data_IF_436113537411
#
_entry.id   IF_436113537411
#
_cell.length_a   1.000
_cell.length_b   1.000
_cell.length_c   1.000
_cell.angle_alpha   90.00
_cell.angle_beta   90.00
_cell.angle_gamma   90.00
#
_symmetry.space_group_name_H-M   'P 1'
#
loop_
_entity.id
_entity.type
_entity.pdbx_description
1 polymer ?
#
# COMPACT_ATOMS: atom_id res chain seq x y z
N UNK A 1 -35.00 -47.41 -44.84
CA UNK A 1 -33.98 -46.37 -45.31
C UNK A 1 -34.25 -45.35 -44.37
N UNK A 2 -32.82 -44.45 -43.83
CA UNK A 2 -33.10 -43.04 -43.31
C UNK A 2 -33.07 -42.98 -41.84
N UNK A 3 -32.07 -43.56 -41.05
CA UNK A 3 -31.90 -43.30 -39.87
C UNK A 3 -31.58 -41.36 -39.75
N UNK A 4 -32.07 -40.90 -38.84
CA UNK A 4 -31.69 -39.59 -38.37
C UNK A 4 -30.53 -39.26 -37.73
N UNK A 5 -29.55 -38.98 -37.69
CA UNK A 5 -28.35 -38.40 -37.09
C UNK A 5 -28.97 -37.68 -35.84
N UNK A 6 -29.02 -37.10 -34.68
CA UNK A 6 -28.31 -35.97 -33.83
C UNK A 6 -27.37 -35.53 -33.90
N UNK A 7 -27.09 -34.52 -34.34
CA UNK A 7 -25.91 -33.91 -33.95
C UNK A 7 -25.69 -33.39 -32.43
N UNK A 8 -24.42 -33.54 -31.54
CA UNK A 8 -24.39 -33.39 -30.30
C UNK A 8 -23.09 -32.52 -31.05
N UNK A 9 -23.25 -31.42 -30.66
CA UNK A 9 -22.42 -30.23 -30.23
C UNK A 9 -21.54 -30.78 -29.06
N UNK A 10 -20.25 -31.50 -28.95
CA UNK A 10 -19.54 -31.36 -28.02
C UNK A 10 -18.28 -30.20 -28.24
N UNK A 11 -18.60 -29.34 -27.49
CA UNK A 11 -17.96 -27.90 -27.42
C UNK A 11 -16.38 -28.82 -27.03
N UNK A 12 -15.18 -28.98 -27.74
CA UNK A 12 -14.23 -29.54 -27.46
C UNK A 12 -13.10 -28.40 -26.02
N UNK A 13 -13.30 -28.80 -25.13
CA UNK A 13 -12.43 -28.21 -24.04
C UNK A 13 -10.99 -28.15 -24.78
N UNK A 14 -9.89 -27.43 -25.68
CA UNK A 14 -9.02 -27.92 -26.24
C UNK A 14 -7.71 -27.74 -24.62
N UNK A 15 -7.53 -28.99 -24.69
CA UNK A 15 -6.48 -28.93 -23.73
C UNK A 15 -4.74 -27.99 -24.08
N UNK A 16 -4.30 -27.23 -23.54
CA UNK A 16 -3.21 -26.38 -23.71
C UNK A 16 -1.77 -27.44 -24.56
N UNK A 17 -1.76 -26.87 -24.99
CA UNK A 17 -0.98 -26.89 -26.33
C UNK A 17 0.59 -28.05 -25.47
N UNK A 18 1.18 -28.85 -25.85
CA UNK A 18 2.18 -29.61 -25.31
C UNK A 18 3.34 -28.27 -24.74
N UNK A 19 4.03 -28.14 -23.97
CA UNK A 19 5.17 -27.26 -24.19
C UNK A 19 6.25 -27.84 -23.51
N UNK A 20 7.40 -27.99 -24.45
CA UNK A 20 8.72 -28.82 -24.42
C UNK A 20 9.62 -28.88 -23.15
N UNK A 21 10.08 -29.74 -22.63
CA UNK A 21 10.57 -29.42 -21.44
C UNK A 21 12.20 -28.76 -21.33
N UNK A 22 13.09 -28.37 -23.01
CA UNK A 22 13.54 -27.87 -23.61
C UNK A 22 13.27 -26.17 -24.05
N UNK A 23 12.57 -25.19 -23.68
CA UNK A 23 12.59 -23.79 -23.59
C UNK A 23 13.75 -22.63 -23.25
N UNK A 24 14.37 -22.25 -24.17
CA UNK A 24 15.25 -21.14 -24.03
C UNK A 24 14.28 -20.11 -23.22
N UNK A 25 14.73 -18.32 -22.93
CA UNK A 25 14.02 -17.37 -22.25
C UNK A 25 13.50 -16.86 -23.18
N UNK A 26 13.80 -17.08 -24.71
CA UNK A 26 12.66 -16.25 -25.68
C UNK A 26 11.40 -16.74 -25.68
N UNK A 27 11.68 -18.14 -25.96
CA UNK A 27 10.09 -19.39 -25.76
C UNK A 27 9.01 -18.95 -24.14
N UNK A 28 9.86 -18.51 -23.14
CA UNK A 28 8.99 -18.32 -21.85
C UNK A 28 8.23 -17.31 -22.79
N UNK A 29 9.34 -15.73 -22.61
CA UNK A 29 8.75 -15.06 -23.12
C UNK A 29 7.53 -14.64 -23.90
N UNK A 30 7.45 -15.35 -24.74
CA UNK A 30 6.35 -15.90 -25.85
C UNK A 30 5.42 -16.33 -24.81
N UNK A 31 5.16 -17.07 -24.15
CA UNK A 31 3.93 -17.99 -23.25
C UNK A 31 3.58 -17.26 -22.63
N UNK A 32 4.37 -16.24 -22.05
CA UNK A 32 3.65 -15.11 -21.13
C UNK A 32 2.89 -13.86 -21.94
N UNK A 33 3.61 -13.87 -22.83
CA UNK A 33 2.73 -12.61 -23.87
C UNK A 33 1.57 -13.55 -24.60
N UNK A 34 1.01 -14.44 -24.61
CA UNK A 34 0.30 -14.93 -25.32
C UNK A 34 -0.79 -14.77 -24.25
N UNK A 35 -0.51 -14.96 -22.77
CA UNK A 35 -1.53 -15.01 -21.82
C UNK A 35 -2.11 -13.63 -21.84
N UNK A 36 -1.62 -12.28 -22.28
CA UNK A 36 -2.37 -11.14 -21.92
C UNK A 36 -3.25 -10.85 -23.10
N UNK A 37 -3.74 -12.07 -24.19
CA UNK A 37 -4.57 -11.70 -24.91
C UNK A 37 -5.92 -12.92 -23.99
N UNK A 38 -5.61 -13.11 -23.57
CA UNK A 38 -6.97 -14.06 -22.29
C UNK A 38 -7.55 -13.14 -21.37
N UNK A 39 -8.85 -13.98 -20.67
CA UNK A 39 -9.76 -13.16 -19.61
C UNK A 39 -8.85 -13.57 -18.26
N UNK A 40 -8.79 -12.75 -17.29
CA UNK A 40 -8.52 -12.62 -16.26
C UNK A 40 -7.91 -14.40 -15.48
N UNK A 41 -9.10 -14.98 -15.30
CA UNK A 41 -9.43 -16.19 -14.59
C UNK A 41 -8.15 -17.48 -15.92
N UNK A 42 -8.18 -17.20 -17.09
CA UNK A 42 -7.15 -17.57 -17.96
C UNK A 42 -5.84 -17.33 -17.82
N UNK A 43 -5.35 -16.07 -17.29
CA UNK A 43 -4.49 -15.68 -17.13
C UNK A 43 -3.62 -16.18 -16.17
N UNK A 44 -4.54 -16.32 -15.00
CA UNK A 44 -3.95 -16.83 -13.29
C UNK A 44 -3.93 -18.33 -13.70
N UNK A 45 -4.50 -18.93 -14.48
CA UNK A 45 -4.47 -20.41 -14.83
C UNK A 45 -3.05 -20.76 -15.18
N UNK A 46 -3.18 -20.01 -16.61
CA UNK A 46 -1.90 -19.99 -17.69
C UNK A 46 -0.27 -19.69 -16.78
N UNK A 47 -0.87 -18.84 -15.57
CA UNK A 47 0.67 -18.59 -14.67
C UNK A 47 0.85 -19.96 -13.95
N UNK A 48 -0.17 -20.36 -13.25
CA UNK A 48 0.20 -21.32 -12.46
C UNK A 48 0.85 -22.14 -12.93
N UNK A 49 0.20 -22.31 -14.30
CA UNK A 49 0.89 -23.81 -15.34
C UNK A 49 2.24 -23.69 -15.22
N UNK A 50 2.92 -22.52 -15.71
CA UNK A 50 4.12 -22.28 -16.47
C UNK A 50 5.07 -22.44 -15.18
N UNK A 51 4.13 -21.81 -13.96
CA UNK A 51 4.88 -21.86 -12.70
C UNK A 51 5.39 -23.61 -12.54
N UNK A 52 4.33 -24.01 -12.39
CA UNK A 52 4.55 -25.61 -12.04
C UNK A 52 5.33 -26.34 -13.17
N UNK A 53 5.63 -25.56 -14.12
CA UNK A 53 6.35 -26.77 -15.23
C UNK A 53 7.95 -25.94 -15.33
N UNK A 54 8.31 -24.78 -14.71
CA UNK A 54 9.53 -24.26 -14.78
C UNK A 54 9.62 -23.46 -13.09
N UNK A 55 9.54 -23.86 -12.01
CA UNK A 55 10.04 -23.74 -11.01
C UNK A 55 11.60 -24.09 -10.50
N UNK A 56 11.99 -25.67 -11.13
CA UNK A 56 12.62 -26.02 -11.08
C UNK A 56 13.99 -25.51 -11.49
N UNK A 57 13.66 -24.48 -12.37
CA UNK A 57 14.71 -23.80 -13.15
C UNK A 57 15.59 -22.41 -12.24
N UNK A 58 14.84 -22.30 -10.89
CA UNK A 58 15.31 -21.53 -10.45
C UNK A 58 16.31 -21.66 -9.58
N UNK A 59 16.39 -23.51 -9.20
CA UNK A 59 17.36 -24.06 -8.70
C UNK A 59 18.67 -24.41 -9.55
N UNK A 60 18.37 -24.35 -10.81
CA UNK A 60 19.85 -24.08 -12.03
C UNK A 60 20.99 -23.12 -11.75
N UNK A 61 22.45 -23.57 -12.37
CA UNK A 61 23.35 -22.34 -12.04
C UNK A 61 22.95 -21.12 -13.12
N UNK A 62 21.67 -21.17 -14.18
CA UNK A 62 21.88 -20.84 -14.92
C UNK A 62 20.75 -19.28 -14.13
N UNK A 63 19.96 -19.82 -13.27
CA UNK A 63 19.39 -18.87 -12.39
C UNK A 63 20.36 -17.74 -11.97
N UNK A 64 20.86 -18.92 -11.01
CA UNK A 64 21.48 -18.27 -10.19
C UNK A 64 22.81 -16.95 -10.62
N UNK A 65 23.30 -16.90 -12.04
CA UNK A 65 23.84 -16.30 -13.34
C UNK A 65 23.03 -15.55 -13.18
N UNK A 66 21.97 -15.27 -13.19
CA UNK A 66 20.78 -13.83 -13.63
C UNK A 66 19.97 -14.47 -15.35
N UNK A 67 20.43 -15.27 -15.79
CA UNK A 67 20.06 -15.91 -17.25
C UNK A 67 18.74 -16.09 -17.26
N UNK A 68 18.00 -16.66 -16.41
CA UNK A 68 16.65 -17.27 -16.26
C UNK A 68 16.06 -16.01 -15.19
N UNK A 69 15.53 -15.03 -15.49
CA UNK A 69 15.11 -14.30 -14.51
C UNK A 69 13.22 -14.62 -14.97
N UNK A 70 12.95 -14.53 -15.99
CA UNK A 70 11.72 -14.98 -16.12
C UNK A 70 11.34 -16.51 -15.24
N UNK A 71 12.14 -17.53 -14.85
CA UNK A 71 11.74 -18.59 -13.88
C UNK A 71 11.61 -17.94 -12.82
N UNK A 72 12.54 -16.63 -12.43
CA UNK A 72 12.05 -15.81 -10.66
C UNK A 72 11.08 -14.97 -10.74
N UNK A 73 10.83 -14.31 -11.71
CA UNK A 73 9.63 -13.39 -11.78
C UNK A 73 8.39 -14.07 -11.40
N UNK A 74 8.20 -15.33 -12.38
CA UNK A 74 7.11 -16.19 -12.21
C UNK A 74 6.55 -17.05 -10.61
N UNK A 75 7.76 -16.72 -10.10
CA UNK A 75 6.95 -17.19 -8.14
C UNK A 75 6.54 -16.30 -7.89
N UNK A 76 6.36 -14.79 -7.70
CA UNK A 76 5.93 -14.06 -7.49
C UNK A 76 4.48 -13.65 -8.55
N UNK A 77 4.51 -13.49 -9.76
CA UNK A 77 3.11 -13.90 -10.59
C UNK A 77 2.15 -14.88 -10.18
N UNK A 78 3.09 -16.37 -9.75
CA UNK A 78 2.09 -17.27 -9.61
C UNK A 78 1.29 -17.07 -8.26
N UNK A 79 2.11 -16.21 -6.97
CA UNK A 79 1.71 -15.99 -6.05
C UNK A 79 0.50 -14.71 -6.15
N UNK A 80 0.52 -13.98 -7.11
CA UNK A 80 -0.13 -12.56 -7.37
C UNK A 80 -1.74 -13.57 -7.81
N UNK A 81 -1.26 -14.52 -8.41
CA UNK A 81 -2.68 -15.08 -9.27
C UNK A 81 -3.17 -16.14 -8.83
N UNK A 82 -3.01 -16.65 -7.05
CA UNK A 82 -3.27 -17.65 -6.64
C UNK A 82 -4.34 -16.22 -5.75
N UNK A 83 -3.44 -15.20 -4.97
CA UNK A 83 -4.19 -14.61 -3.48
C UNK A 83 -5.25 -13.78 -4.74
N UNK A 84 -5.15 -13.19 -5.85
CA UNK A 84 -5.93 -12.35 -6.99
C UNK A 84 -7.25 -13.21 -7.22
N UNK A 85 -7.25 -14.71 -7.36
CA UNK A 85 -8.31 -15.66 -7.68
C UNK A 85 -9.43 -15.96 -6.38
N UNK A 86 -9.69 -15.19 -5.48
CA UNK A 86 -10.23 -15.16 -4.93
C UNK A 86 -10.24 -13.52 -4.57
N UNK A 87 -11.85 -12.78 -5.08
CA UNK A 87 -12.16 -11.48 -4.41
C UNK A 87 -12.85 -11.50 -3.00
N UNK A 88 -12.78 -10.99 -1.87
CA UNK A 88 -13.09 -10.98 -1.17
C UNK A 88 -13.64 -9.98 0.01
N UNK A 89 -14.75 -10.25 0.60
CA UNK A 89 -15.72 -9.19 0.98
C UNK A 89 -15.79 -9.54 2.94
N UNK A 90 -15.98 -8.39 3.46
CA UNK A 90 -16.85 -8.81 4.88
C UNK A 90 -18.15 -7.99 5.11
N UNK A 91 -18.39 -8.92 6.24
CA UNK A 91 -19.87 -7.83 6.49
C UNK A 91 -19.74 -6.30 7.41
N UNK A 92 -18.65 -6.23 7.66
CA UNK A 92 -18.22 -4.67 8.30
C UNK A 92 -16.53 -4.42 7.70
N UNK A 93 -16.44 -3.22 8.03
CA UNK A 93 -14.78 -2.50 7.44
C UNK A 93 -13.74 -3.65 8.66
N UNK A 94 -14.01 -4.16 9.91
CA UNK A 94 -13.19 -4.90 10.39
C UNK A 94 -12.92 -5.86 9.88
N UNK A 95 -14.05 -6.72 9.43
CA UNK A 95 -13.59 -8.05 9.01
C UNK A 95 -12.73 -8.18 7.80
N UNK A 96 -12.89 -7.16 7.04
CA UNK A 96 -12.49 -6.97 5.57
C UNK A 96 -11.04 -6.88 6.17
N UNK A 97 -10.54 -6.00 6.76
CA UNK A 97 -9.16 -5.29 7.83
C UNK A 97 -8.58 -6.61 8.41
N UNK A 98 -9.42 -7.52 8.59
CA UNK A 98 -8.73 -9.03 9.57
C UNK A 98 -8.39 -9.76 8.49
N UNK A 99 -9.10 -9.96 7.49
CA UNK A 99 -8.88 -10.77 6.16
C UNK A 99 -7.59 -10.19 5.41
N UNK A 100 -7.02 -9.01 5.34
CA UNK A 100 -6.03 -8.25 4.67
C UNK A 100 -4.83 -8.71 5.11
N UNK A 101 -5.10 -8.75 6.46
CA UNK A 101 -3.46 -8.38 7.14
C UNK A 101 -3.52 -10.38 7.56
N UNK A 102 -4.60 -11.21 7.47
CA UNK A 102 -4.20 -12.27 7.60
C UNK A 102 -3.90 -12.96 6.12
N UNK A 103 -3.81 -12.70 5.25
CA UNK A 103 -4.16 -13.30 3.80
C UNK A 103 -3.35 -12.14 2.78
N UNK A 104 -4.10 -11.69 2.62
CA UNK A 104 -4.35 -10.44 1.20
C UNK A 104 -3.25 -9.68 1.14
N UNK A 105 -2.80 -8.96 2.44
CA UNK A 105 -1.16 -8.02 1.94
C UNK A 105 -0.52 -9.34 0.99
N UNK A 106 -0.06 -10.29 1.14
CA UNK A 106 0.63 -11.28 0.28
C UNK A 106 0.63 -10.70 -0.92
N UNK A 107 -0.43 -10.40 -1.61
CA UNK A 107 -1.07 -10.09 -2.93
C UNK A 107 -0.13 -8.79 -3.40
N UNK A 108 -0.23 -7.89 -2.72
CA UNK A 108 0.06 -6.75 -2.71
C UNK A 108 2.25 -6.93 -2.58
N UNK A 109 2.70 -7.47 -1.57
CA UNK A 109 3.53 -7.84 -1.49
C UNK A 109 4.44 -8.75 -2.98
N UNK A 110 3.76 -9.49 -2.81
CA UNK A 110 4.28 -10.09 -4.76
C UNK A 110 4.17 -9.52 -5.91
N UNK A 111 3.01 -8.44 -6.02
CA UNK A 111 3.06 -7.68 -6.93
C UNK A 111 4.34 -6.38 -6.62
N UNK A 112 4.64 -6.23 -5.48
CA UNK A 112 5.91 -5.18 -5.44
C UNK A 112 7.34 -6.09 -5.97
N UNK A 113 7.58 -7.30 -5.66
CA UNK A 113 7.90 -8.19 -6.22
C UNK A 113 8.27 -8.44 -7.27
N UNK A 114 7.49 -8.99 -7.86
CA UNK A 114 7.11 -8.56 -9.58
C UNK A 114 8.06 -7.11 -10.14
N UNK A 115 7.25 -6.53 -10.01
CA UNK A 115 7.77 -5.05 -10.54
C UNK A 115 8.95 -4.97 -10.08
N UNK A 116 9.66 -4.96 -8.98
CA UNK A 116 10.80 -5.06 -8.61
C UNK A 116 12.04 -6.26 -9.46
N UNK A 117 11.65 -7.12 -9.71
CA UNK A 117 12.54 -8.42 -10.27
C UNK A 117 13.86 -7.66 -11.40
N UNK A 118 14.33 -7.86 -11.54
CA UNK A 118 15.32 -7.78 -12.76
C UNK A 118 15.45 -7.93 -14.06
N UNK A 119 14.66 -7.23 -14.96
CA UNK A 119 14.44 -7.76 -15.99
C UNK A 119 14.55 -6.95 -17.00
N UNK A 120 14.80 -7.24 -18.13
CA UNK A 120 14.81 -6.34 -19.28
C UNK A 120 13.80 -5.55 -19.39
N UNK A 121 13.44 -4.34 -20.51
CA UNK A 121 12.21 -3.48 -20.44
C UNK A 121 10.96 -4.03 -21.04
N UNK A 122 11.43 -4.96 -21.92
CA UNK A 122 10.38 -5.75 -22.95
C UNK A 122 9.44 -6.58 -21.88
N UNK A 123 10.56 -7.33 -21.23
CA UNK A 123 10.00 -8.21 -19.82
C UNK A 123 9.21 -7.54 -18.76
N UNK A 124 9.73 -6.79 -18.47
CA UNK A 124 8.89 -5.29 -17.32
C UNK A 124 7.64 -5.52 -18.03
N UNK A 125 7.80 -4.62 -19.39
CA UNK A 125 6.15 -4.50 -20.14
C UNK A 125 5.38 -5.69 -20.12
N UNK A 126 5.83 -6.77 -19.97
CA UNK A 126 4.57 -7.76 -20.22
C UNK A 126 4.91 -8.22 -18.69
N UNK A 127 5.31 -8.13 -17.80
CA UNK A 127 5.20 -8.33 -15.96
C UNK A 127 4.01 -7.45 -15.76
N UNK A 128 4.05 -6.22 -15.99
CA UNK A 128 3.00 -5.04 -15.97
C UNK A 128 2.04 -5.19 -16.85
N UNK A 129 1.99 -5.41 -17.84
CA UNK A 129 0.73 -6.12 -18.18
C UNK A 129 0.24 -7.42 -17.91
N UNK A 130 0.57 -7.77 -17.22
CA UNK A 130 -0.12 -9.36 -16.28
C UNK A 130 -0.96 -9.29 -15.22
N UNK A 131 0.11 -8.24 -14.37
CA UNK A 131 -0.19 -7.75 -12.84
C UNK A 131 -1.41 -6.98 -13.40
N UNK A 132 -1.65 -5.50 -14.64
CA UNK A 132 -2.57 -5.17 -14.94
C UNK A 132 -3.98 -5.76 -15.04
N UNK A 133 -3.76 -7.24 -15.82
CA UNK A 133 -4.70 -8.08 -15.83
C UNK A 133 -5.74 -8.94 -14.75
N UNK A 134 -4.71 -8.94 -13.77
CA UNK A 134 -5.12 -9.61 -12.46
C UNK A 134 -4.92 -9.13 -11.58
N UNK A 135 -4.17 -8.07 -11.03
CA UNK A 135 -3.78 -7.11 -9.62
C UNK A 135 -4.95 -6.12 -9.72
N UNK A 136 -4.73 -5.35 -10.77
CA UNK A 136 -5.57 -4.07 -10.92
C UNK A 136 -7.27 -4.23 -10.49
N UNK A 137 -8.03 -5.15 -11.22
CA UNK A 137 -9.11 -5.32 -11.17
C UNK A 137 -9.25 -5.74 -9.85
N UNK A 138 -8.44 -6.75 -9.31
CA UNK A 138 -9.00 -7.43 -7.51
C UNK A 138 -8.87 -6.08 -6.72
N UNK A 139 -7.57 -5.69 -7.06
CA UNK A 139 -7.21 -4.23 -6.03
C UNK A 139 -8.71 -3.22 -5.88
N UNK A 140 -8.91 -2.85 -7.41
CA UNK A 140 -10.47 -1.73 -7.49
C UNK A 140 -11.60 -2.62 -6.99
N UNK A 141 -11.80 -3.76 -7.19
CA UNK A 141 -12.94 -4.53 -6.40
C UNK A 141 -13.03 -4.32 -4.88
N UNK A 142 -11.99 -5.12 -4.11
CA UNK A 142 -11.65 -4.62 -3.02
C UNK A 142 -11.73 -3.58 -2.03
N UNK A 143 -11.42 -2.84 -3.06
CA UNK A 143 -11.31 -1.12 -2.11
C UNK A 143 -12.82 -0.48 -2.19
N UNK A 144 -13.68 -0.96 -3.25
CA UNK A 144 -14.79 -0.72 -3.69
C UNK A 144 -15.84 -1.35 -2.67
N UNK A 145 -15.38 -2.69 -2.96
CA UNK A 145 -15.83 -3.76 -1.18
C UNK A 145 -16.13 -2.86 -0.03
N UNK A 146 -14.73 -2.73 0.36
CA UNK A 146 -14.50 -1.62 1.54
C UNK A 146 -15.42 -0.41 1.63
N UNK A 147 -15.20 0.43 0.66
CA UNK A 147 -15.96 1.77 0.86
C UNK A 147 -16.94 1.78 0.44
N UNK A 148 -17.74 0.85 0.27
CA UNK A 148 -19.61 0.52 0.10
C UNK A 148 -20.02 0.06 1.46
N UNK A 149 -19.16 -0.87 2.09
CA UNK A 149 -18.77 -1.01 3.48
C UNK A 149 -19.29 0.27 4.41
N UNK A 150 -18.07 1.37 4.24
CA UNK A 150 -17.81 2.43 4.79
C UNK A 150 -19.02 2.94 4.47
N UNK A 151 -19.42 3.45 3.56
CA UNK A 151 -20.39 3.93 3.63
C UNK A 151 -21.89 3.83 4.01
N UNK A 152 -22.12 2.37 4.04
CA UNK A 152 -23.33 1.83 5.15
C UNK A 152 -23.20 1.62 6.22
N UNK A 153 -21.74 1.47 6.89
CA UNK A 153 -21.56 1.11 8.18
C UNK A 153 -20.53 2.18 9.59
N UNK A 154 -20.10 3.61 8.19
CA UNK A 154 -19.23 4.45 8.66
C UNK A 154 -18.00 3.32 8.84
N UNK A 155 -17.04 4.80 8.99
CA UNK A 155 -15.57 4.51 9.58
C UNK A 155 -14.85 4.15 10.53
N UNK A 156 -14.58 3.05 10.95
CA UNK A 156 -13.82 2.30 11.95
C UNK A 156 -12.57 3.33 12.69
N UNK A 157 -12.06 3.76 11.93
CA UNK A 157 -11.41 4.48 12.44
C UNK A 157 -11.69 6.02 13.33
N UNK A 158 -12.39 6.64 13.49
CA UNK A 158 -12.60 8.24 14.27
C UNK A 158 -12.67 7.69 15.51
N UNK A 159 -11.91 8.51 15.84
CA UNK A 159 -11.66 8.51 17.37
C UNK A 159 -10.42 7.36 17.23
N UNK A 160 -9.93 6.40 16.75
CA UNK A 160 -9.33 5.38 17.34
C UNK A 160 -7.65 5.65 16.85
N UNK A 161 -7.15 6.45 16.23
CA UNK A 161 -6.02 6.68 15.45
C UNK A 161 -5.28 7.13 16.28
N UNK A 162 -5.59 7.41 17.45
CA UNK A 162 -4.84 7.83 18.96
C UNK A 162 -4.67 6.88 19.83
N UNK A 163 -5.46 5.00 19.57
CA UNK A 163 -4.70 4.02 20.19
C UNK A 163 -3.15 3.95 19.80
N UNK A 164 -2.63 4.31 18.83
CA UNK A 164 -1.07 3.95 18.27
C UNK A 164 -0.25 5.05 19.57
N UNK A 165 -1.10 6.19 19.74
CA UNK A 165 0.02 6.73 20.53
C UNK A 165 -0.67 6.89 22.22
N UNK A 166 -1.79 5.77 22.71
CA UNK A 166 -2.35 5.81 24.23
C UNK A 166 -1.33 4.87 24.90
N UNK A 167 -0.53 4.22 24.37
CA UNK A 167 0.53 3.56 25.17
C UNK A 167 1.87 3.31 24.96
N UNK A 168 2.39 4.81 25.29
CA UNK A 168 3.89 5.41 25.07
C UNK A 168 4.60 5.11 26.53
N UNK A 169 5.29 4.45 26.73
CA UNK A 169 6.16 4.23 28.00
C UNK A 169 6.38 5.47 28.82
N UNK A 170 6.57 5.49 29.81
CA UNK A 170 7.22 6.58 30.92
C UNK A 170 8.18 7.01 30.87
N UNK A 171 8.91 6.26 29.78
CA UNK A 171 10.72 6.29 29.65
C UNK A 171 11.26 5.35 28.22
N UNK A 172 12.20 5.98 27.97
CA UNK A 172 13.17 4.96 27.22
C UNK A 172 12.50 4.01 25.46
N UNK A 173 11.51 4.97 25.53
CA UNK A 173 10.59 4.44 24.07
C UNK A 173 10.92 5.46 22.59
N UNK A 174 11.95 4.85 21.91
CA UNK A 174 11.80 5.93 20.34
C UNK A 174 10.66 5.42 19.61
N UNK A 175 9.96 6.78 19.11
CA UNK A 175 8.98 6.27 17.95
C UNK A 175 9.27 6.59 16.80
N UNK A 176 9.70 5.87 16.07
CA UNK A 176 10.18 5.81 14.85
C UNK A 176 9.16 6.33 13.79
N UNK A 177 8.46 7.22 13.17
CA UNK A 177 7.87 7.60 12.15
C UNK A 177 8.40 6.73 10.96
N UNK A 178 7.93 6.11 9.50
CA UNK A 178 7.99 5.97 8.61
C UNK A 178 7.11 6.35 7.93
N UNK A 179 6.92 7.08 6.57
CA UNK A 179 6.10 7.60 5.94
C UNK A 179 5.51 7.05 4.85
N UNK A 180 4.20 6.42 4.74
CA UNK A 180 3.56 5.66 3.92
C UNK A 180 4.51 4.28 3.93
N UNK A 181 4.40 3.37 5.49
CA UNK A 181 4.62 1.98 5.69
C UNK A 181 3.88 1.37 5.37
N UNK A 182 2.99 0.82 4.26
CA UNK A 182 2.11 -0.16 3.58
C UNK A 182 2.33 -1.29 4.96
N UNK A 183 1.42 -2.07 4.63
CA UNK A 183 0.83 -3.38 5.68
C UNK A 183 2.21 -4.18 5.17
N UNK A 184 1.70 -4.59 3.79
CA UNK A 184 2.95 -5.72 3.14
C UNK A 184 4.43 -5.39 3.41
N UNK A 185 4.48 -4.02 3.20
CA UNK A 185 5.86 -3.57 3.46
C UNK A 185 6.34 -3.25 5.17
N UNK A 186 5.11 -3.50 6.07
CA UNK A 186 5.90 -3.21 7.26
C UNK A 186 6.10 -4.91 7.41
N UNK A 187 5.25 -6.10 7.07
CA UNK A 187 5.52 -7.59 6.94
C UNK A 187 7.12 -7.82 6.72
N UNK A 188 7.55 -7.49 5.83
CA UNK A 188 9.15 -7.07 5.36
C UNK A 188 10.29 -6.50 6.44
N UNK A 189 9.35 -5.75 6.70
CA UNK A 189 10.51 -4.76 7.83
C UNK A 189 10.36 -6.05 8.79
N UNK A 190 9.27 -6.46 9.61
CA UNK A 190 9.28 -7.21 10.83
C UNK A 190 9.81 -8.46 10.93
N UNK A 191 10.07 -8.84 9.15
CA UNK A 191 11.17 -10.18 8.88
C UNK A 191 12.19 -9.75 9.33
N UNK A 192 12.92 -8.59 8.59
CA UNK A 192 14.45 -8.09 8.47
C UNK A 192 14.61 -7.74 10.02
N UNK A 193 14.05 -7.34 11.05
CA UNK A 193 13.64 -6.90 12.63
C UNK A 193 13.90 -8.10 13.63
N UNK A 194 13.71 -9.29 12.82
CA UNK A 194 13.31 -9.85 13.83
C UNK A 194 15.02 -10.62 14.53
N UNK A 195 16.13 -10.39 13.98
CA UNK A 195 17.55 -10.38 14.89
C UNK A 195 17.74 -9.61 15.83
N UNK A 196 16.91 -8.49 15.91
CA UNK A 196 17.33 -7.16 16.78
C UNK A 196 16.70 -7.35 18.10
N UNK A 197 15.68 -8.39 17.94
CA UNK A 197 14.69 -8.48 19.58
C UNK A 197 13.50 -9.06 19.15
N UNK A 198 12.57 -8.77 19.79
CA UNK A 198 11.17 -9.51 20.49
C UNK A 198 10.24 -8.47 19.50
N UNK A 199 9.69 -9.19 18.36
CA UNK A 199 8.68 -8.52 17.76
C UNK A 199 7.54 -8.59 17.48
N UNK A 200 6.87 -7.19 17.96
CA UNK A 200 5.34 -6.99 17.70
C UNK A 200 4.76 -6.26 16.10
N UNK A 201 3.95 -6.92 15.81
CA UNK A 201 3.26 -6.23 14.56
C UNK A 201 2.33 -5.39 14.72
N UNK A 202 1.61 -4.68 14.67
CA UNK A 202 0.25 -4.10 14.96
C UNK A 202 -0.32 -3.41 13.83
N UNK A 203 -1.54 -2.96 13.64
CA UNK A 203 -2.48 -1.93 12.82
C UNK A 203 -3.55 -1.25 13.18
N UNK A 204 -3.63 -0.05 12.80
CA UNK A 204 -4.27 1.24 13.73
C UNK A 204 -5.33 1.70 12.00
N UNK A 205 -6.51 2.23 12.41
CA UNK A 205 -6.93 2.64 10.98
C UNK A 205 -6.67 4.20 11.17
N UNK A 206 -6.00 4.09 9.75
CA UNK A 206 -5.83 5.86 9.08
C UNK A 206 -6.83 7.51 9.39
N UNK A 207 -6.21 8.32 10.32
CA UNK A 207 -6.84 9.39 9.83
C UNK A 207 -7.50 9.79 8.61
N UNK A 208 -8.60 10.09 7.82
CA UNK A 208 -9.16 10.74 7.19
C UNK A 208 -9.11 11.81 6.69
N UNK A 209 -8.96 12.55 5.28
CA UNK A 209 -8.11 11.74 4.17
C UNK A 209 -6.86 10.71 4.84
N UNK A 210 -6.25 9.86 4.33
CA UNK A 210 -5.02 8.95 4.93
C UNK A 210 -3.93 9.79 3.48
N UNK A 211 -3.61 11.57 3.97
CA UNK A 211 -2.76 12.03 3.60
C UNK A 211 -1.71 12.45 4.61
N UNK A 212 -0.51 12.82 4.58
CA UNK A 212 0.43 12.79 5.49
C UNK A 212 -0.09 13.98 6.19
N UNK A 213 -0.74 15.40 5.68
CA UNK A 213 -0.57 16.49 5.89
C UNK A 213 -1.57 16.42 7.63
N UNK A 214 -2.98 15.29 7.37
CA UNK A 214 -3.86 14.90 8.49
C UNK A 214 -3.41 13.51 9.15
N UNK A 215 -2.63 12.99 8.06
CA UNK A 215 -2.67 11.56 9.31
C UNK A 215 -1.27 11.67 10.26
N UNK A 216 -0.12 12.16 9.80
CA UNK A 216 1.22 11.53 10.47
C UNK A 216 0.47 12.62 11.60
N UNK A 217 -0.26 14.39 11.56
CA UNK A 217 0.00 14.98 13.01
C UNK A 217 -1.09 13.87 14.14
N UNK A 218 -2.11 12.81 13.16
CA UNK A 218 -2.65 12.12 13.90
C UNK A 218 -2.18 11.43 14.41
N UNK A 219 -0.97 10.85 14.21
CA UNK A 219 -0.16 9.64 15.16
C UNK A 219 1.27 10.41 15.84
N UNK A 220 1.24 11.81 15.53
CA UNK A 220 2.49 12.22 16.67
C UNK A 220 1.61 12.24 18.13
N UNK A 221 2.96 12.16 19.23
CA UNK A 221 2.52 12.28 20.43
C UNK A 221 2.33 13.22 20.82
N UNK A 222 1.60 14.00 20.18
CA UNK A 222 1.36 15.83 20.47
C UNK A 222 -0.38 16.29 19.78
N UNK A 223 -0.50 14.90 18.99
CA UNK A 223 -2.03 15.02 18.46
C UNK A 223 -2.93 15.73 19.26
N UNK A 224 -3.19 15.40 20.81
CA UNK A 224 -3.72 15.93 21.81
C UNK A 224 -3.55 18.29 21.73
N UNK A 225 -2.60 18.40 21.26
CA UNK A 225 -2.06 20.11 21.04
C UNK A 225 -2.71 20.35 19.49
N UNK A 226 -3.69 19.71 18.91
CA UNK A 226 -3.81 20.26 17.79
C UNK A 226 -5.93 20.06 17.31
N UNK A 227 -6.23 20.77 16.24
CA UNK A 227 -7.82 20.94 16.57
C UNK A 227 -7.78 20.93 14.79
N UNK A 228 -8.78 20.56 14.26
CA UNK A 228 -9.31 20.91 13.00
C UNK A 228 -10.50 22.40 13.10
N UNK A 229 -10.10 23.02 12.00
CA UNK A 229 -11.25 24.36 11.35
C UNK A 229 -11.87 24.07 10.00
N UNK A 230 -12.66 24.82 9.84
CA UNK A 230 -13.58 25.02 8.91
C UNK A 230 -12.62 25.55 7.90
N UNK A 231 -11.86 26.66 8.39
CA UNK A 231 -11.43 27.30 7.58
C UNK A 231 -9.43 26.85 7.21
N UNK A 232 -9.26 25.74 7.93
CA UNK A 232 -8.15 25.47 7.70
C UNK A 232 -7.98 24.85 6.50
N UNK A 233 -6.86 24.74 5.41
CA UNK A 233 -6.68 24.23 4.35
C UNK A 233 -5.56 23.06 3.79
N UNK A 234 -5.59 22.67 2.94
CA UNK A 234 -4.73 21.17 2.78
C UNK A 234 -4.20 20.32 3.21
N UNK A 235 -5.38 19.94 4.18
CA UNK A 235 -5.39 19.22 4.75
C UNK A 235 -4.74 19.23 6.06
N UNK A 236 -4.27 20.42 6.54
CA UNK A 236 -3.21 20.42 7.75
C UNK A 236 -4.17 20.61 8.74
N UNK A 237 -4.02 20.47 10.19
CA UNK A 237 -4.52 20.91 11.44
C UNK A 237 -3.96 22.14 11.73
N UNK A 238 -4.45 22.69 12.41
CA UNK A 238 -3.81 23.65 13.43
C UNK A 238 -3.82 23.73 14.82
N UNK A 239 -2.78 24.34 15.24
CA UNK A 239 -2.45 24.45 17.02
C UNK A 239 -4.02 25.05 17.64
N UNK A 240 -4.73 23.51 19.02
CA UNK A 240 -5.51 24.06 19.80
C UNK A 240 -5.53 25.51 20.28
N UNK A 241 -4.64 26.20 20.75
CA UNK A 241 -4.46 27.21 21.31
C UNK A 241 -4.26 28.65 20.51
N UNK A 242 -3.63 28.65 18.89
CA UNK A 242 -4.20 29.50 18.19
C UNK A 242 -4.48 29.06 16.47
N UNK A 243 -4.60 30.17 15.91
CA UNK A 243 -4.88 30.18 14.61
C UNK A 243 -3.18 30.07 13.80
N UNK A 244 -2.81 29.02 13.85
CA UNK A 244 -1.23 29.16 13.01
C UNK A 244 -1.42 27.45 12.56
N UNK A 245 -1.23 26.81 11.56
CA UNK A 245 -1.05 25.91 10.84
C UNK A 245 0.34 24.91 11.81
N UNK A 246 -0.29 23.83 11.81
CA UNK A 246 0.83 22.47 12.31
C UNK A 246 2.26 22.07 11.74
N UNK A 247 3.37 22.32 12.04
CA UNK A 247 4.86 22.45 11.47
C UNK A 247 5.61 21.84 11.99
N UNK A 248 7.11 21.25 11.17
CA UNK A 248 7.42 20.42 12.11
C UNK A 248 8.93 21.73 13.53
N UNK A 249 8.64 22.92 13.02
CA UNK A 249 8.76 23.43 14.42
C UNK A 249 7.98 23.31 15.29
N UNK A 250 6.37 23.51 15.10
CA UNK A 250 5.75 23.13 16.22
C UNK A 250 5.67 22.29 16.84
N UNK A 251 5.45 20.66 16.18
CA UNK A 251 6.54 19.93 16.51
C UNK A 251 7.58 19.63 17.78
N UNK A 252 8.44 19.84 17.10
CA UNK A 252 9.68 19.87 17.46
C UNK A 252 9.45 20.59 19.43
N UNK A 253 8.63 22.27 18.98
CA UNK A 253 8.71 22.71 20.53
C UNK A 253 7.58 21.87 21.38
N UNK A 254 6.39 21.28 20.64
CA UNK A 254 5.56 20.79 21.63
C UNK A 254 6.28 19.56 22.19
N UNK A 255 6.84 18.75 21.34
CA UNK A 255 7.60 17.36 22.07
C UNK A 255 8.48 17.92 23.20
N UNK A 256 9.39 19.02 23.05
CA UNK A 256 9.86 19.57 23.94
C UNK A 256 9.21 19.98 25.59
N UNK A 257 8.24 20.35 25.05
CA UNK A 257 7.29 20.85 26.33
C UNK A 257 6.90 19.91 27.11
N UNK A 258 6.30 18.40 26.49
CA UNK A 258 6.01 16.88 26.50
C UNK A 258 7.34 16.31 27.45
N UNK A 259 8.71 16.89 27.62
CA UNK A 259 9.92 16.37 27.93
C UNK A 259 10.18 15.19 26.88
N UNK A 260 10.05 15.39 25.80
CA UNK A 260 10.07 14.50 24.90
C UNK A 260 11.39 14.76 24.01
N UNK A 261 12.51 13.68 23.24
CA UNK A 261 13.10 14.34 22.38
C UNK A 261 12.69 14.85 21.21
N UNK A 262 13.35 14.89 20.42
CA UNK A 262 12.98 15.43 18.85
C UNK A 262 15.01 14.79 18.10
N UNK A 263 14.89 13.40 17.65
CA UNK A 263 16.17 13.27 16.86
C UNK A 263 16.47 13.35 15.74
N UNK A 264 17.01 13.94 15.68
CA UNK A 264 17.63 14.83 14.08
C UNK A 264 18.53 13.21 13.08
N UNK A 265 18.66 13.18 11.97
CA UNK A 265 19.39 12.19 11.50
C UNK A 265 21.32 11.62 12.30
N UNK A 266 21.37 10.92 12.51
CA UNK A 266 22.49 10.71 12.98
C UNK A 266 22.55 10.63 14.61
N UNK A 267 21.23 11.11 15.36
CA UNK A 267 21.44 11.43 16.65
C UNK A 267 20.81 10.43 17.39
N UNK A 268 21.84 9.92 18.48
CA UNK A 268 21.48 8.97 19.76
C UNK A 268 20.74 9.11 20.37
N UNK A 269 20.55 10.37 20.68
CA UNK A 269 19.28 10.79 21.80
C UNK A 269 20.07 10.34 23.31
N UNK A 270 19.34 10.74 24.67
CA UNK A 270 19.14 10.14 25.15
C UNK A 270 17.84 8.88 25.89
N UNK A 271 18.60 7.88 26.44
CA UNK A 271 17.54 6.62 26.52
C UNK A 271 16.70 6.76 27.75
N UNK A 272 17.25 8.01 28.76
CA UNK A 272 16.08 8.30 29.89
C UNK A 272 14.85 8.60 29.49
N UNK A 273 14.89 9.48 28.44
CA UNK A 273 13.43 10.01 28.27
C UNK A 273 13.12 9.51 26.92
N UNK A 274 11.83 10.22 26.68
CA UNK A 274 10.93 9.62 25.03
C UNK A 274 11.59 10.13 23.92
N UNK A 275 11.78 9.41 22.79
CA UNK A 275 11.78 10.39 21.55
C UNK A 275 10.83 10.02 20.78
N UNK A 276 11.10 11.22 19.27
CA UNK A 276 10.35 10.86 17.68
C UNK A 276 11.50 10.70 16.55
N UNK A 277 11.48 10.02 16.17
CA UNK A 277 12.28 10.00 14.83
C UNK A 277 11.68 10.06 13.82
N UNK A 278 12.26 10.91 12.66
CA UNK A 278 11.45 10.16 11.22
C UNK A 278 12.90 10.41 9.98
N UNK A 279 12.41 9.00 9.69
CA UNK A 279 13.48 8.73 8.36
C UNK A 279 12.62 7.65 7.96
N UNK A 280 12.90 7.64 6.40
CA UNK A 280 12.50 6.42 5.63
C UNK A 280 11.19 6.82 4.55
N UNK A 281 11.14 7.66 4.13
CA UNK A 281 10.41 8.21 3.15
C UNK A 281 9.81 7.69 1.98
N UNK A 282 8.73 6.60 1.99
CA UNK A 282 8.49 6.13 1.20
C UNK A 282 7.13 5.98 0.50
N UNK A 283 6.87 7.36 0.97
CA UNK A 283 5.52 8.30 0.52
C UNK A 283 6.14 9.25 -0.59
N UNK A 284 7.23 9.79 -0.23
CA UNK A 284 7.98 11.03 -1.23
C UNK A 284 9.25 9.82 -2.62
N UNK A 285 9.41 8.75 -2.47
CA UNK A 285 10.02 8.31 -3.48
C UNK A 285 8.72 7.28 -4.14
N UNK A 286 7.60 7.19 -3.71
CA UNK A 286 6.36 6.41 -4.42
C UNK A 286 5.75 7.86 -5.47
N UNK A 287 6.14 9.13 -5.07
CA UNK A 287 5.51 10.29 -5.61
C UNK A 287 6.31 10.67 -6.98
N UNK A 288 7.76 10.24 -6.68
CA UNK A 288 8.81 10.74 -7.14
C UNK A 288 8.82 9.72 -8.43
N UNK A 289 8.65 8.35 -8.03
CA UNK A 289 9.85 6.94 -9.03
C UNK A 289 8.46 6.47 -9.15
N UNK A 290 7.14 6.28 -8.96
CA UNK A 290 6.05 5.47 -9.31
C UNK A 290 6.45 4.10 -9.19
N UNK A 291 6.16 2.98 -10.30
CA UNK A 291 6.33 1.73 -10.32
C UNK A 291 7.90 1.55 -10.35
N UNK A 292 8.69 2.74 -10.08
CA UNK A 292 10.47 2.02 -10.05
C UNK A 292 9.92 2.21 -8.30
N UNK A 293 9.38 2.82 -7.38
CA UNK A 293 9.33 2.21 -6.11
C UNK A 293 9.83 0.70 -5.45
N UNK A 294 9.06 -0.26 -6.58
CA UNK A 294 9.00 -1.39 -6.11
C UNK A 294 10.28 -1.63 -5.76
N UNK A 295 11.27 -1.30 -6.57
CA UNK A 295 12.66 -1.75 -7.00
C UNK A 295 13.56 -0.93 -5.73
N UNK A 296 12.87 0.06 -5.05
CA UNK A 296 13.18 0.82 -3.63
C UNK A 296 12.98 -0.02 -2.66
N UNK A 297 12.10 -0.49 -2.15
CA UNK A 297 11.68 -0.86 -0.87
C UNK A 297 12.31 -2.00 -0.17
N UNK A 298 12.70 -2.66 -0.59
CA UNK A 298 13.84 -3.38 0.33
C UNK A 298 15.11 -2.32 0.72
N UNK A 299 15.69 -1.51 0.25
CA UNK A 299 16.93 -0.51 0.81
C UNK A 299 15.94 0.21 1.40
N UNK A 300 14.85 1.00 1.27
CA UNK A 300 14.28 1.94 2.32
C UNK A 300 13.88 1.05 3.71
N UNK A 301 14.26 0.04 3.64
CA UNK A 301 13.27 -0.84 4.96
C UNK A 301 14.76 -1.58 5.56
N UNK A 302 15.72 -1.57 4.79
CA UNK A 302 17.20 -1.53 4.92
C UNK A 302 17.60 -0.43 6.27
N UNK A 303 17.45 0.69 5.51
CA UNK A 303 17.77 2.06 6.07
C UNK A 303 17.28 2.23 7.44
N UNK A 304 15.52 1.69 7.48
CA UNK A 304 15.02 1.42 8.66
C UNK A 304 15.72 0.55 9.31
N UNK A 305 15.91 -0.62 9.16
CA UNK A 305 16.71 -1.31 10.29
C UNK A 305 17.92 -0.90 10.80
N UNK A 306 18.75 -0.79 10.13
CA UNK A 306 20.06 0.45 10.36
C UNK A 306 19.76 1.61 11.40
N UNK A 307 19.01 2.16 10.98
CA UNK A 307 18.65 3.30 12.21
C UNK A 307 17.82 2.53 13.24
N UNK A 308 17.31 1.39 13.04
CA UNK A 308 17.01 0.97 14.56
C UNK A 308 17.91 0.24 15.30
N UNK A 309 18.84 -0.50 14.39
CA UNK A 309 20.06 -0.77 15.54
C UNK A 309 20.72 0.02 16.08
N UNK A 310 20.83 1.16 15.39
CA UNK A 310 22.13 2.61 16.05
C UNK A 310 21.12 2.64 17.08
N UNK A 311 20.56 2.77 17.29
CA UNK A 311 18.84 3.54 18.15
C UNK A 311 19.50 2.04 19.73
N UNK A 312 19.01 0.75 19.33
CA UNK A 312 19.07 -0.48 19.94
C UNK A 312 20.88 -0.05 20.97
N UNK A 313 21.49 0.30 19.75
CA UNK A 313 23.34 0.17 20.44
C UNK A 313 23.33 1.53 20.98
N UNK A 314 22.52 2.76 21.23
CA UNK A 314 22.23 3.73 22.13
C UNK A 314 21.78 3.24 23.31
N UNK A 315 20.77 2.48 23.90
CA UNK A 315 20.18 2.08 25.01
C UNK A 315 19.12 2.14 25.25
N UNK A 316 18.62 2.78 23.80
CA UNK A 316 16.78 2.23 23.82
C UNK A 316 16.15 1.45 23.64
N UNK A 317 14.95 1.16 24.79
CA UNK A 317 14.67 0.00 25.28
C UNK A 317 13.67 -0.39 24.56
N UNK A 318 13.03 0.06 24.03
CA UNK A 318 11.76 -0.65 22.81
C UNK A 318 11.95 1.04 21.80
N UNK A 319 11.87 0.38 20.86
CA UNK A 319 11.49 1.10 19.19
C UNK A 319 9.87 0.95 18.98
N UNK A 320 9.38 1.93 18.89
CA UNK A 320 7.81 2.14 18.22
C UNK A 320 7.90 2.47 16.88
N UNK A 321 8.12 1.66 15.63
CA UNK A 321 7.83 2.04 14.45
C UNK A 321 6.40 2.48 13.90
N UNK A 322 5.78 3.74 13.75
CA UNK A 322 4.66 3.90 13.41
C UNK A 322 4.93 4.65 11.64
N UNK A 323 3.32 4.51 11.20
CA UNK A 323 3.00 4.96 10.10
C UNK A 323 1.80 5.68 10.19
N UNK A 324 1.44 6.67 9.19
CA UNK A 324 0.13 7.65 8.93
C UNK A 324 -0.55 7.06 8.32
N UNK A 325 -0.26 6.15 6.97
CA UNK A 325 -0.80 5.55 6.22
C UNK A 325 -0.23 4.55 5.01
N UNK A 326 -1.43 3.90 4.61
CA UNK A 326 -0.38 2.80 3.34
C UNK A 326 -1.15 4.11 1.99
N UNK A 327 -0.37 3.32 0.94
CA UNK A 327 -0.89 3.78 -0.40
C UNK A 327 -1.17 2.84 -1.95
N UNK A 328 -1.71 3.19 -2.96
CA UNK A 328 -2.43 2.57 -3.78
C UNK A 328 -1.63 2.49 -4.82
N UNK A 329 -0.63 1.52 -5.83
CA UNK A 329 0.20 1.19 -6.44
C UNK A 329 -0.41 0.47 -7.68
N UNK A 330 -0.49 0.99 -9.17
CA UNK A 330 -0.94 0.28 -10.32
C UNK A 330 -0.56 0.35 -11.30
N UNK A 331 -0.34 -0.83 -11.68
CA UNK A 331 1.06 -1.33 -12.74
C UNK A 331 0.81 -0.71 -14.45
N UNK A 332 -0.62 0.03 -14.59
CA UNK A 332 -1.14 1.45 -15.37
C UNK A 332 -1.48 2.36 -14.68
N UNK A 333 -1.18 3.93 -14.97
CA UNK A 333 -2.03 4.37 -14.60
C UNK A 333 -3.37 4.53 -14.16
N UNK A 334 -3.69 4.93 -13.14
CA UNK A 334 -4.87 4.74 -12.10
C UNK A 334 -5.93 5.80 -13.47
N UNK A 335 -6.99 4.91 -13.55
CA UNK A 335 -8.29 5.40 -14.34
C UNK A 335 -8.42 6.98 -13.65
N UNK A 336 -8.86 8.21 -14.59
CA UNK A 336 -8.77 9.61 -14.24
C UNK A 336 -10.60 9.78 -14.46
N UNK A 337 -11.18 10.22 -12.97
CA UNK A 337 -12.34 10.58 -13.01
C UNK A 337 -12.36 11.86 -12.83
N UNK A 338 -13.46 11.89 -13.18
CA UNK A 338 -13.68 13.84 -13.00
C UNK A 338 -14.52 14.38 -12.07
N UNK A 339 -14.19 15.32 -10.95
CA UNK A 339 -14.28 16.28 -10.02
C UNK A 339 -14.19 17.59 -9.90
N UNK A 340 -15.17 18.34 -10.71
CA UNK A 340 -14.95 19.86 -11.49
C UNK A 340 -13.90 20.45 -10.35
N UNK A 341 -13.23 21.30 -10.54
CA UNK A 341 -12.18 22.04 -9.64
C UNK A 341 -13.03 23.26 -8.77
N UNK A 342 -14.10 24.07 -9.74
CA UNK A 342 -15.08 24.98 -8.98
C UNK A 342 -16.10 24.25 -7.60
N UNK A 343 -16.22 22.84 -7.77
CA UNK A 343 -16.95 22.42 -6.38
C UNK A 343 -15.70 21.86 -5.29
N UNK A 344 -14.65 22.04 -5.28
CA UNK A 344 -13.47 22.00 -4.57
C UNK A 344 -12.85 23.24 -3.88
N UNK A 345 -12.26 22.90 -2.62
CA UNK A 345 -11.73 24.48 -2.23
C UNK A 345 -10.04 23.61 -2.22
N UNK A 346 -9.74 22.21 -1.78
CA UNK A 346 -8.47 21.44 -2.00
C UNK A 346 -8.58 20.39 -3.18
N UNK A 347 -7.83 20.07 -3.87
CA UNK A 347 -8.43 18.79 -4.62
C UNK A 347 -6.85 18.02 -5.27
N UNK A 348 -6.68 16.88 -3.97
CA UNK A 348 -5.37 16.38 -4.32
C UNK A 348 -6.02 14.81 -5.00
N UNK A 349 -5.04 13.77 -5.22
CA UNK A 349 -5.41 12.82 -6.51
C UNK A 349 -6.27 12.25 -6.26
N UNK A 350 -6.23 11.36 -5.13
CA UNK A 350 -7.65 10.66 -4.17
C UNK A 350 -8.32 11.19 -3.24
N UNK A 351 -8.07 12.85 -2.97
CA UNK A 351 -9.20 12.87 -2.03
C UNK A 351 -9.37 14.55 -1.99
N UNK A 352 -10.81 15.36 -2.18
CA UNK A 352 -10.58 16.40 -1.80
C UNK A 352 -11.65 17.34 -1.14
N UNK A 353 -11.01 18.46 -0.61
CA UNK A 353 -12.23 19.21 -0.34
C UNK A 353 -13.52 20.00 -0.99
N UNK A 354 -14.23 19.29 -0.44
CA UNK A 354 -15.67 20.02 -1.18
C UNK A 354 -16.60 20.95 -0.42
N UNK A 355 -16.83 22.03 -1.18
CA UNK A 355 -17.72 23.47 -0.94
C UNK A 355 -18.80 22.71 -0.21
N UNK A 356 -19.52 23.85 0.90
CA UNK A 356 -20.62 23.13 1.61
C UNK A 356 -21.53 23.15 0.48
N UNK A 357 -22.57 22.46 0.56
CA UNK A 357 -23.98 22.10 0.42
C UNK A 357 -24.01 21.02 -1.30
N UNK A 358 -22.60 20.56 -1.47
CA UNK A 358 -22.20 19.87 -3.36
C UNK A 358 -22.70 18.80 -2.72
N UNK A 359 -23.45 17.96 -3.83
CA UNK A 359 -23.25 17.08 -3.61
C UNK A 359 -22.38 16.37 -5.12
N UNK A 360 -21.33 15.58 -4.89
CA UNK A 360 -20.12 15.61 -5.71
C UNK A 360 -20.55 13.77 -6.95
N UNK A 361 -21.53 13.08 -6.17
CA UNK A 361 -21.63 11.84 -6.81
C UNK A 361 -20.52 10.73 -6.21
N UNK A 362 -19.87 11.60 -5.35
CA UNK A 362 -18.42 10.70 -4.94
C UNK A 362 -18.95 10.15 -3.37
N UNK A 363 -18.13 8.96 -2.98
CA UNK A 363 -18.25 8.82 -1.26
C UNK A 363 -17.69 10.23 -0.78
N UNK A 364 -18.09 10.56 0.32
CA UNK A 364 -17.94 11.79 1.11
C UNK A 364 -17.39 11.53 2.56
N UNK A 365 -16.86 11.64 3.12
CA UNK A 365 -16.44 11.40 4.68
C UNK A 365 -16.23 12.77 5.40
N UNK A 366 -16.34 12.84 6.74
CA UNK A 366 -15.52 14.04 7.63
C UNK A 366 -14.24 14.01 7.55
N UNK A 367 -13.71 15.19 7.42
CA UNK A 367 -12.28 15.19 7.64
C UNK A 367 -11.83 14.63 9.11
N UNK A 368 -10.74 14.05 9.66
CA UNK A 368 -10.34 13.39 10.95
C UNK A 368 -10.72 14.58 11.87
N UNK A 369 -10.07 15.70 11.65
CA UNK A 369 -10.06 16.81 12.94
C UNK A 369 -10.63 17.76 13.15
N UNK A 370 -11.89 17.68 11.43
CA UNK A 370 -13.30 18.67 11.71
C UNK A 370 -14.20 17.76 11.06
N UNK A 371 -15.25 17.05 11.16
CA UNK A 371 -16.16 16.30 10.91
C UNK A 371 -16.94 17.54 10.14
N UNK A 372 -16.87 18.42 10.32
CA UNK A 372 -17.37 19.35 9.52
C UNK A 372 -17.47 19.55 7.94
N UNK A 373 -16.10 19.66 8.01
CA UNK A 373 -15.19 20.04 6.33
C UNK A 373 -15.31 18.28 5.31
N UNK A 374 -16.59 18.05 4.60
CA UNK A 374 -16.47 18.00 3.99
C UNK A 374 -15.36 17.35 3.25
N UNK A 375 -15.16 15.43 3.07
CA UNK A 375 -13.94 15.16 2.03
C UNK A 375 -14.57 14.04 1.12
N UNK A 376 -14.38 14.32 -0.55
CA UNK A 376 -14.74 13.50 -1.20
C UNK A 376 -13.73 12.65 -1.58
N UNK A 377 -13.53 11.36 -1.78
CA UNK A 377 -12.59 10.29 -1.75
C UNK A 377 -13.35 9.80 -3.56
N UNK A 378 -11.79 9.19 -4.10
CA UNK A 378 -11.91 8.76 -5.23
C UNK A 378 -12.29 7.62 -5.49
N UNK A 379 -12.92 6.98 -6.16
CA UNK A 379 -13.29 5.73 -6.35
C UNK A 379 -12.81 4.81 -6.37
N UNK A 380 -12.97 3.42 -5.72
CA UNK A 380 -11.69 2.22 -6.16
C UNK A 380 -10.32 2.76 -5.98
N UNK A 381 -9.31 2.55 -7.10
CA UNK A 381 -8.68 2.47 -7.12
C UNK A 381 -8.00 3.72 -8.46
N UNK A 382 -9.35 4.59 -8.66
CA UNK A 382 -9.09 5.68 -9.40
C UNK A 382 -8.23 7.10 -8.77
N UNK A 383 -8.38 7.86 -9.44
CA UNK A 383 -7.96 9.13 -8.99
C UNK A 383 -8.69 10.23 -9.67
N UNK A 384 -8.41 12.19 -9.19
CA UNK A 384 -9.04 12.62 -9.81
C UNK A 384 -7.75 13.88 -10.72
N UNK A 385 -6.70 13.00 -11.00
CA UNK A 385 -5.59 13.59 -11.49
C UNK A 385 -5.41 12.04 -12.60
N UNK A 386 -5.08 12.68 -13.56
CA UNK A 386 -4.60 11.62 -14.51
C UNK A 386 -2.91 10.96 -14.24
N UNK A 387 -2.80 10.16 -15.32
CA UNK A 387 -1.37 9.82 -15.11
C UNK A 387 -0.39 9.50 -13.80
N UNK A 388 -1.39 8.84 -12.95
CA UNK A 388 -0.81 8.39 -11.54
C UNK A 388 -0.79 7.04 -11.33
N UNK A 389 0.97 6.44 -11.05
CA UNK A 389 0.39 5.04 -10.67
C UNK A 389 0.69 4.73 -9.36
N UNK A 390 1.59 6.02 -8.30
CA UNK A 390 1.50 5.50 -7.38
C UNK A 390 0.71 6.90 -6.61
N UNK A 391 -0.22 6.47 -5.40
CA UNK A 391 -1.23 7.94 -4.74
C UNK A 391 -1.83 7.33 -3.46
N UNK A 392 -1.82 7.99 -2.34
CA UNK A 392 -2.74 7.75 -0.78
C UNK A 392 -3.50 8.38 -0.85
N UNK A 393 -4.22 8.95 0.40
CA UNK A 393 -5.55 9.97 0.75
C UNK A 393 -6.71 9.22 0.41
N UNK A 394 -6.82 7.98 -0.23
CA UNK A 394 -7.93 7.55 -1.17
C UNK A 394 -8.69 6.38 0.48
N UNK A 395 -9.77 5.87 0.10
CA UNK A 395 -10.17 4.92 1.42
C UNK A 395 -10.11 3.52 0.76
N UNK A 396 -9.43 2.72 1.46
CA UNK A 396 -8.45 1.34 0.90
C UNK A 396 -8.20 0.33 2.17
N UNK A 397 -7.81 -0.27 2.23
CA UNK A 397 -7.24 -1.20 3.33
C UNK A 397 -6.00 -1.55 2.97
#
# INVERSE_FOLDING_TARGET
MLRGRRHKNRAACAAPAYIPARVGEGSRGFLLNGLLQLDPAKVRLGITHLESHHAERRDWVWHALGMAPLAGVLQHLAEVAKATSTTFSGTDPEEMASQYRDHYWRADDHALRALAYPLTSGQQGLVQGLLDLIYTPWLDGITRNFQNLVRSKGYPGLGRANEATADYAMAGEAVFFVDGLRFDTAQRLSEKLQGLGDIQLGSSWAALPSVTATAKAAVTPVHDRLTGRVTDRDFEPSLADGDKDFSAHHLRRLLHEKGWQYLEEGDAGDPSSNAWLQSGDIDKEGHVKGLKLAARIDTLLDEVVERSEELMAAGWRKIRIVTDHGWVLTPRPMSKVDLPKHLTETRWSRCAVIKDSVDTGYQQVGWYWNSAVSIAMAPGVCSFKAGQHYDHGGLSL
#
